data_IF_237787050997
#
_entry.id   IF_237787050997
#
_cell.length_a   1.000
_cell.length_b   1.000
_cell.length_c   1.000
_cell.angle_alpha   90.00
_cell.angle_beta   90.00
_cell.angle_gamma   90.00
#
_symmetry.space_group_name_H-M   'P 1'
#
loop_
_entity.id
_entity.type
_entity.pdbx_description
1 polymer ?
#
# COMPACT_ATOMS: atom_id res chain seq x y z
N UNK A 1 9.29 -8.61 12.79
CA UNK A 1 10.05 -9.29 13.43
C UNK A 1 9.78 -11.05 13.46
N UNK A 2 8.30 -10.96 13.64
CA UNK A 2 7.99 -12.13 13.54
C UNK A 2 7.78 -13.04 12.71
N UNK A 3 7.05 -12.34 11.33
CA UNK A 3 7.31 -12.98 9.99
C UNK A 3 8.40 -13.39 9.76
N UNK A 4 9.64 -13.01 9.85
CA UNK A 4 11.06 -13.20 9.55
C UNK A 4 10.83 -14.16 9.67
N UNK A 5 10.97 -14.32 11.41
CA UNK A 5 11.34 -15.49 12.30
C UNK A 5 10.48 -16.78 11.90
N UNK A 6 9.42 -16.32 11.46
CA UNK A 6 8.59 -17.31 11.04
C UNK A 6 8.88 -18.02 9.69
N UNK A 7 9.16 -17.48 8.66
CA UNK A 7 9.86 -17.85 7.99
C UNK A 7 11.08 -18.90 7.65
N UNK A 8 12.19 -18.53 8.22
CA UNK A 8 13.39 -18.91 8.69
C UNK A 8 13.31 -20.05 9.47
N UNK A 9 12.37 -20.09 10.56
CA UNK A 9 11.95 -21.67 10.97
C UNK A 9 12.00 -22.75 9.98
N UNK A 10 10.79 -22.25 9.25
CA UNK A 10 9.76 -22.92 8.35
C UNK A 10 10.98 -22.99 6.92
N UNK A 11 12.46 -22.21 7.51
CA UNK A 11 13.11 -22.65 6.21
C UNK A 11 12.48 -21.99 4.42
N UNK A 12 11.80 -21.11 4.70
CA UNK A 12 11.59 -20.57 3.28
C UNK A 12 12.21 -19.82 2.58
N UNK A 13 12.91 -20.02 1.04
CA UNK A 13 13.26 -19.55 0.49
C UNK A 13 12.30 -18.44 0.24
N UNK A 14 13.04 -16.99 0.33
CA UNK A 14 12.44 -15.31 -0.09
C UNK A 14 13.74 -14.84 -0.28
N UNK A 15 13.27 -13.86 -1.71
CA UNK A 15 14.70 -13.01 -2.20
C UNK A 15 14.32 -11.93 -1.33
N UNK A 16 15.56 -11.48 -0.46
CA UNK A 16 15.66 -10.47 0.80
C UNK A 16 15.48 -9.08 0.15
N UNK A 17 16.17 -8.94 -1.19
CA UNK A 17 16.72 -7.68 -1.74
C UNK A 17 16.27 -6.50 -2.24
N UNK A 18 16.06 -5.65 -2.08
CA UNK A 18 15.07 -4.89 -2.12
C UNK A 18 15.35 -4.30 -3.96
N UNK A 19 14.26 -4.16 -4.46
CA UNK A 19 13.85 -3.65 -5.93
C UNK A 19 15.00 -2.88 -6.97
N UNK A 20 15.75 -3.45 -7.58
CA UNK A 20 16.85 -3.00 -8.05
C UNK A 20 16.61 -1.98 -9.10
N UNK A 21 15.28 -1.21 -9.38
CA UNK A 21 14.98 0.33 -10.00
C UNK A 21 14.99 1.23 -8.86
N UNK A 22 15.11 0.65 -6.93
CA UNK A 22 14.52 1.57 -6.11
C UNK A 22 15.94 2.50 -6.02
N UNK A 23 15.73 3.76 -6.77
CA UNK A 23 16.52 4.66 -6.02
C UNK A 23 17.26 5.63 -5.45
N UNK A 24 15.47 5.42 -4.32
CA UNK A 24 15.64 5.55 -2.96
C UNK A 24 14.75 4.84 -2.26
N UNK A 25 14.56 4.66 -0.81
CA UNK A 25 13.86 3.93 -0.04
C UNK A 25 12.45 5.69 -0.36
N UNK A 26 11.09 5.00 -0.68
CA UNK A 26 10.69 6.49 -0.44
C UNK A 26 10.42 7.12 0.76
N UNK A 27 11.04 7.76 1.09
CA UNK A 27 11.29 8.62 1.87
C UNK A 27 10.21 9.07 3.02
N UNK A 28 9.32 9.06 2.57
CA UNK A 28 8.29 9.09 3.66
C UNK A 28 8.11 7.79 4.38
N UNK A 29 7.53 6.30 3.74
CA UNK A 29 7.25 5.38 4.06
C UNK A 29 8.50 4.98 4.99
N UNK A 30 9.62 4.94 5.05
CA UNK A 30 10.99 4.79 5.65
C UNK A 30 11.09 5.81 6.91
N UNK A 31 10.63 7.22 6.62
CA UNK A 31 10.43 7.86 7.86
C UNK A 31 9.34 7.67 8.68
N UNK A 32 8.15 7.42 8.28
CA UNK A 32 6.61 6.85 8.66
C UNK A 32 7.25 5.60 9.75
N UNK A 33 7.58 4.40 9.34
CA UNK A 33 8.09 3.57 9.65
C UNK A 33 9.28 3.57 10.87
N UNK A 34 9.76 4.56 10.94
CA UNK A 34 11.44 5.03 12.02
C UNK A 34 10.51 5.44 12.96
N UNK A 35 9.52 6.21 12.82
CA UNK A 35 8.69 6.78 13.65
C UNK A 35 8.02 5.92 15.00
N UNK A 36 7.16 5.15 13.83
CA UNK A 36 6.45 3.92 14.53
C UNK A 36 7.28 3.14 15.36
N UNK A 37 8.44 2.66 15.39
CA UNK A 37 9.24 2.08 15.45
C UNK A 37 10.49 2.48 16.81
N UNK A 38 10.54 3.95 16.68
CA UNK A 38 10.49 4.52 17.94
C UNK A 38 9.81 4.52 19.05
N UNK A 39 8.62 5.15 18.47
CA UNK A 39 7.35 4.73 19.59
C UNK A 39 6.69 3.55 19.87
N UNK A 40 7.14 2.22 19.45
CA UNK A 40 7.27 1.08 20.04
C UNK A 40 8.41 0.49 20.60
N UNK A 41 9.37 1.47 20.81
CA UNK A 41 10.28 1.31 22.47
C UNK A 41 9.07 1.82 23.49
N UNK A 42 8.19 2.70 23.54
CA UNK A 42 7.56 3.05 24.75
C UNK A 42 6.08 2.52 24.79
N UNK A 43 5.38 2.26 23.75
CA UNK A 43 4.37 1.30 23.61
C UNK A 43 4.50 0.22 22.54
N UNK A 44 4.76 -1.20 23.10
CA UNK A 44 4.90 -2.18 22.43
C UNK A 44 3.69 -2.70 21.65
N UNK A 45 2.11 -1.87 22.17
CA UNK A 45 1.28 -2.31 21.05
C UNK A 45 0.78 -1.10 20.31
N UNK A 46 1.96 0.09 20.43
CA UNK A 46 1.64 1.02 18.98
C UNK A 46 0.87 0.66 17.59
N UNK A 47 1.54 -0.71 17.22
CA UNK A 47 1.22 -1.40 15.80
C UNK A 47 -0.29 -1.43 15.50
N UNK A 48 -0.50 -2.14 16.58
CA UNK A 48 -1.82 -2.73 16.64
C UNK A 48 -3.09 -1.69 17.64
N UNK A 49 -2.67 -1.09 17.87
CA UNK A 49 -3.59 0.13 18.35
C UNK A 49 -3.65 1.08 17.30
N UNK A 50 -2.51 1.28 16.50
CA UNK A 50 -2.47 2.44 15.23
C UNK A 50 -3.79 1.43 13.97
N UNK A 51 -3.23 0.34 13.94
CA UNK A 51 -4.34 -0.19 12.96
C UNK A 51 -5.27 -0.51 13.19
N UNK A 52 -5.97 -0.80 14.48
CA UNK A 52 -7.42 -0.53 14.84
C UNK A 52 -8.11 0.58 14.80
N UNK A 53 -7.25 1.35 15.39
CA UNK A 53 -8.18 3.18 15.45
C UNK A 53 -8.47 3.46 14.06
N UNK A 54 -7.84 2.90 13.19
CA UNK A 54 -7.84 2.81 11.62
C UNK A 54 -9.00 2.30 10.52
N UNK A 55 -9.26 1.18 11.25
CA UNK A 55 -10.03 0.10 10.65
C UNK A 55 -11.80 0.78 11.30
N UNK A 56 -11.73 0.92 12.53
CA UNK A 56 -12.79 1.83 13.23
C UNK A 56 -13.04 3.26 12.64
N UNK A 57 -12.27 3.89 12.04
CA UNK A 57 -12.36 4.96 11.67
C UNK A 57 -12.63 5.15 10.25
N UNK A 58 -12.41 4.23 9.62
CA UNK A 58 -12.85 3.60 8.35
C UNK A 58 -13.79 3.45 7.88
N UNK A 59 -14.21 2.39 8.49
CA UNK A 59 -15.86 1.73 8.77
C UNK A 59 -16.69 3.19 8.63
N UNK A 60 -16.52 4.58 9.88
CA UNK A 60 -17.49 5.45 9.99
C UNK A 60 -17.64 6.24 8.89
N UNK A 61 -16.09 6.58 8.33
CA UNK A 61 -15.94 7.23 7.13
C UNK A 61 -16.90 6.65 5.37
N UNK A 62 -17.01 4.93 5.40
CA UNK A 62 -17.72 4.50 4.57
C UNK A 62 -18.88 4.84 4.70
N UNK A 63 -19.41 4.80 6.11
CA UNK A 63 -21.27 5.24 6.23
C UNK A 63 -21.38 6.64 5.61
N UNK A 64 -20.42 7.38 6.30
CA UNK A 64 -20.69 9.00 5.96
C UNK A 64 -19.91 9.88 4.61
N UNK A 65 -19.13 8.95 4.34
CA UNK A 65 -19.48 8.98 2.29
C UNK A 65 -19.78 8.29 1.13
N UNK A 66 -20.72 8.99 0.88
CA UNK A 66 -20.85 8.79 -0.55
C UNK A 66 -20.07 8.26 -1.77
N UNK A 67 -20.57 6.66 -1.91
CA UNK A 67 -19.88 6.17 -3.13
C UNK A 67 -19.67 6.90 -3.98
N UNK A 68 -18.94 7.41 -4.71
CA UNK A 68 -19.21 8.07 -5.91
C UNK A 68 -18.48 6.37 -7.46
N UNK A 69 -19.55 7.12 -8.31
CA UNK A 69 -19.39 6.50 -9.79
C UNK A 69 -18.20 6.62 -9.87
N UNK A 70 -17.53 5.33 -10.41
CA UNK A 70 -16.31 5.48 -12.19
C UNK A 70 -16.71 4.76 -12.65
N UNK A 71 -16.42 5.36 -13.92
CA UNK A 71 -16.05 4.29 -15.62
C UNK A 71 -15.83 3.71 -15.54
N UNK A 72 -15.28 2.79 -16.20
CA UNK A 72 -15.02 1.39 -16.65
C UNK A 72 -13.73 2.16 -18.32
N UNK A 73 -12.82 1.60 -18.12
CA UNK A 73 -11.66 1.79 -18.99
C UNK A 73 -12.15 1.13 -20.25
N UNK A 74 -12.46 2.16 -21.31
CA UNK A 74 -12.90 1.43 -22.76
C UNK A 74 -12.45 0.24 -23.44
N UNK A 75 -10.61 0.36 -23.40
CA UNK A 75 -9.84 -0.35 -24.10
C UNK A 75 -9.69 -2.24 -23.11
N UNK A 76 -9.57 -2.10 -21.42
CA UNK A 76 -9.46 -2.75 -20.88
C UNK A 76 -10.63 -3.79 -20.37
N UNK A 77 -11.80 -2.62 -19.64
CA UNK A 77 -13.43 -3.08 -19.01
C UNK A 77 -12.78 -2.30 -17.42
N UNK A 78 -11.10 -1.84 -17.18
CA UNK A 78 -11.08 -1.65 -15.88
C UNK A 78 -11.65 -1.26 -15.19
N UNK A 79 -11.56 -0.52 -13.44
CA UNK A 79 -11.99 0.75 -13.26
C UNK A 79 -10.97 1.76 -13.61
N UNK A 80 -11.52 3.19 -14.12
CA UNK A 80 -10.52 4.20 -14.44
C UNK A 80 -10.90 5.49 -13.79
N UNK A 81 -11.50 5.58 -12.24
CA UNK A 81 -11.92 6.64 -12.25
C UNK A 81 -13.20 7.91 -12.95
N UNK A 82 -12.83 9.14 -13.21
CA UNK A 82 -13.86 9.81 -14.14
C UNK A 82 -13.32 10.32 -15.23
N UNK A 83 -12.09 8.66 -15.77
CA UNK A 83 -11.53 8.98 -16.89
C UNK A 83 -12.11 8.02 -18.29
N UNK A 84 -12.32 7.86 -19.84
CA UNK A 84 -12.41 6.72 -20.48
C UNK A 84 -11.21 6.02 -20.16
N UNK A 85 -10.53 5.93 -20.12
CA UNK A 85 -9.28 5.36 -20.55
C UNK A 85 -8.17 5.12 -18.87
N UNK A 86 -7.88 4.01 -18.52
CA UNK A 86 -6.98 3.55 -16.99
C UNK A 86 -5.37 4.17 -17.78
N UNK A 87 -5.05 4.95 -16.28
CA UNK A 87 -3.69 4.65 -16.34
C UNK A 87 -2.65 3.72 -17.29
N UNK A 88 -2.89 2.65 -16.68
CA UNK A 88 -2.12 1.94 -17.07
C UNK A 88 -2.40 1.60 -19.00
N UNK A 89 -3.22 1.80 -19.26
CA UNK A 89 -3.57 1.58 -20.80
C UNK A 89 -3.12 2.83 -21.80
N UNK A 90 -3.58 3.89 -21.12
CA UNK A 90 -2.58 5.02 -21.79
C UNK A 90 -1.17 5.23 -21.37
N UNK A 91 -0.65 5.04 -20.25
CA UNK A 91 1.13 4.96 -20.70
C UNK A 91 1.41 4.06 -21.42
N UNK A 92 0.62 3.07 -21.38
CA UNK A 92 0.86 1.30 -22.96
C UNK A 92 0.90 1.95 -23.98
N UNK A 93 -0.06 3.15 -24.44
CA UNK A 93 0.01 4.30 -25.58
C UNK A 93 1.02 4.85 -25.87
N UNK A 94 1.17 5.56 -24.84
CA UNK A 94 2.74 6.70 -24.64
C UNK A 94 4.27 6.33 -25.12
N UNK A 95 3.91 4.96 -24.22
CA UNK A 95 5.67 4.33 -24.77
C UNK A 95 5.46 3.24 -25.59
N UNK A 96 4.58 2.67 -26.34
CA UNK A 96 4.56 2.38 -27.35
C UNK A 96 4.84 2.98 -29.01
N UNK A 97 5.13 4.40 -28.96
CA UNK A 97 5.06 5.50 -29.99
C UNK A 97 6.53 5.22 -30.18
#
# INVERSE_FOLDING_TARGET
>A
EEIFLYSNLKKFDYYPSHCPYREKDPILRKRVLDFILECKKFSPEIEFNLLNAFLETSEIFYYHYKAKSYNSCEECGYPCGNTNLCLYCKYLKEFNR
#
